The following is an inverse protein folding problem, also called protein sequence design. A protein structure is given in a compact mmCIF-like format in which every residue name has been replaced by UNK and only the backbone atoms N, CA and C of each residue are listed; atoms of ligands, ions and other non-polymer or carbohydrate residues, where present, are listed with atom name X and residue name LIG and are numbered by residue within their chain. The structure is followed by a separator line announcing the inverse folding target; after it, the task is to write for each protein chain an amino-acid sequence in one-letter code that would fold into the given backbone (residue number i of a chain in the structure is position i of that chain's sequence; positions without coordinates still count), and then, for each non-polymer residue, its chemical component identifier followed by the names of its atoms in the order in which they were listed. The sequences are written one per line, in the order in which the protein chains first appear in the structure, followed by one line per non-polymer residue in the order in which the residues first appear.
data_IF_803604799643
#
_entry.id   IF_803604799643
#
_cell.length_a   1.000
_cell.length_b   1.000
_cell.length_c   1.000
_cell.angle_alpha   90.00
_cell.angle_beta   90.00
_cell.angle_gamma   90.00
#
_symmetry.space_group_name_H-M   'P 1'
#
loop_
_entity.id
_entity.type
_entity.pdbx_description
1 polymer ?
#
# COMPACT_ATOMS: atom_id res chain seq x y z
N UNK A 1 14.81 -7.01 7.66
CA UNK A 1 13.40 -7.87 7.04
C UNK A 1 12.25 -6.45 7.58
N UNK A 2 12.03 -5.59 6.62
CA UNK A 2 11.55 -4.56 7.20
C UNK A 2 10.12 -4.06 6.01
N UNK A 3 10.76 -4.80 4.81
CA UNK A 3 9.45 -4.43 3.27
C UNK A 3 7.89 -5.08 3.46
N UNK A 4 8.33 -6.11 3.74
CA UNK A 4 7.11 -6.59 4.00
C UNK A 4 5.46 -6.23 4.73
N UNK A 5 6.39 -5.63 5.87
CA UNK A 5 5.13 -5.19 6.67
C UNK A 5 4.81 -3.52 5.87
N UNK A 6 4.69 -2.82 5.20
CA UNK A 6 4.39 -2.04 4.90
C UNK A 6 3.30 -2.37 3.37
N UNK A 7 3.82 -3.55 3.07
CA UNK A 7 2.87 -3.91 1.73
C UNK A 7 1.54 -4.16 2.58
N UNK A 8 1.56 -5.17 3.30
CA UNK A 8 0.48 -6.00 4.12
C UNK A 8 -0.27 -4.77 4.76
N UNK A 9 0.75 -3.73 5.23
CA UNK A 9 -0.21 -2.57 5.85
C UNK A 9 -1.44 -1.91 5.17
N UNK A 10 -0.52 -1.58 4.48
CA UNK A 10 -0.91 -0.85 2.99
C UNK A 10 -2.70 -1.59 2.35
N UNK A 11 -2.18 -3.16 1.77
CA UNK A 11 -3.20 -3.74 1.63
C UNK A 11 -4.43 -3.72 2.72
N UNK A 12 -4.14 -3.98 4.05
CA UNK A 12 -5.07 -4.06 5.13
C UNK A 12 -6.11 -2.70 5.32
N UNK A 13 -5.11 -1.53 5.11
CA UNK A 13 -6.12 -0.43 5.22
C UNK A 13 -7.01 -0.41 3.83
N UNK A 14 -6.24 -0.60 2.52
CA UNK A 14 -7.55 -0.44 1.56
C UNK A 14 -8.67 -1.86 1.27
N UNK A 15 -8.28 -2.78 1.20
CA UNK A 15 -9.04 -4.41 1.45
C UNK A 15 -9.57 -4.19 2.56
N UNK A 16 -9.46 -4.05 3.82
CA UNK A 16 -10.31 -4.35 4.87
C UNK A 16 -10.55 -3.13 5.56
N UNK A 17 -10.32 -2.11 5.51
CA UNK A 17 -10.49 -0.81 6.06
C UNK A 17 -11.51 -0.25 5.13
N UNK A 18 -11.39 -0.81 3.68
CA UNK A 18 -11.58 0.15 2.95
C UNK A 18 -11.58 1.66 2.26
N UNK A 19 -10.20 1.91 2.56
CA UNK A 19 -9.40 2.90 2.25
C UNK A 19 -9.39 2.92 1.03
N UNK A 20 -9.33 4.44 0.52
CA UNK A 20 -9.31 4.27 -0.99
C UNK A 20 -8.15 4.32 -1.41
N UNK A 21 -6.85 4.49 -2.46
CA UNK A 21 -5.92 4.25 -2.60
C UNK A 21 -5.01 5.87 -2.40
N UNK A 22 -6.16 6.93 -2.58
CA UNK A 22 -5.82 8.29 -2.13
C UNK A 22 -5.58 8.55 -0.76
N UNK A 23 -6.45 8.14 0.03
CA UNK A 23 -6.57 7.92 1.53
C UNK A 23 -5.16 6.75 2.02
N UNK A 24 -4.95 6.01 1.69
CA UNK A 24 -3.92 5.22 1.97
C UNK A 24 -2.43 6.12 1.66
N UNK A 25 -2.40 6.90 0.66
CA UNK A 25 -1.30 7.74 0.05
C UNK A 25 -0.96 8.25 0.96
N UNK A 26 -2.12 9.38 1.76
CA UNK A 26 -1.94 10.44 2.73
C UNK A 26 -1.11 9.74 4.31
N UNK A 27 -1.75 8.65 4.16
CA UNK A 27 -1.97 8.14 5.87
C UNK A 27 -0.22 7.38 5.64
N UNK A 28 0.14 6.95 4.56
CA UNK A 28 1.10 5.66 4.47
C UNK A 28 2.57 7.21 4.09
N UNK A 29 2.18 8.31 3.68
CA UNK A 29 2.97 9.54 3.15
C UNK A 29 3.67 8.96 2.07
N UNK A 30 3.27 8.33 1.39
CA UNK A 30 3.54 7.61 0.30
C UNK A 30 2.68 8.36 -0.96
N UNK A 31 3.71 7.66 -2.33
CA UNK A 31 3.00 8.56 -3.91
C UNK A 31 1.68 7.19 -4.00
N UNK A 32 0.78 7.85 -4.14
CA UNK A 32 -0.69 7.08 -4.97
C UNK A 32 -0.29 6.36 -6.02
N UNK A 33 0.89 6.73 -6.85
CA UNK A 33 1.43 5.20 -7.76
C UNK A 33 1.95 4.12 -6.90
N UNK A 34 2.63 4.21 -6.01
CA UNK A 34 3.59 3.75 -4.97
C UNK A 34 2.58 2.28 -4.38
N UNK A 35 1.54 3.59 -4.30
CA UNK A 35 0.44 2.50 -3.58
C UNK A 35 -0.29 1.65 -4.22
N UNK A 36 -0.35 1.98 -5.56
CA UNK A 36 -1.58 1.39 -6.53
C UNK A 36 -0.34 0.15 -6.82
N UNK A 37 0.79 0.47 -7.16
CA UNK A 37 1.66 -0.58 -7.39
C UNK A 37 1.81 -1.79 -6.19
N UNK A 38 1.79 -1.30 -4.91
CA UNK A 38 1.86 -2.04 -4.01
C UNK A 38 0.62 -3.12 -3.62
N UNK A 39 -0.82 -2.69 -3.96
CA UNK A 39 -1.85 -3.37 -4.00
C UNK A 39 -1.80 -4.11 -5.40
N UNK A 40 -1.12 -3.67 -6.58
CA UNK A 40 -1.12 -4.70 -8.11
C UNK A 40 -0.21 -5.66 -7.55
N UNK A 41 0.88 -5.77 -6.97
CA UNK A 41 1.97 -6.29 -6.82
C UNK A 41 2.58 -6.75 -5.41
N UNK A 42 2.42 -8.21 -4.99
CA UNK A 42 2.57 -8.66 -4.09
C UNK A 42 3.72 -8.74 -3.38
N UNK A 43 5.25 -8.17 -4.42
CA UNK A 43 6.33 -8.02 -3.96
C UNK A 43 6.93 -6.84 -4.68
N UNK A 44 7.91 -5.90 -4.69
CA UNK A 44 8.03 -5.01 -5.34
C UNK A 44 8.80 -5.35 -6.54
N UNK A 45 8.06 -5.40 -7.62
CA UNK A 45 9.40 -5.40 -9.09
C UNK A 45 10.88 -4.70 -8.52
N UNK A 46 11.54 -5.16 -8.31
CA UNK A 46 13.07 -5.39 -8.39
C UNK A 46 13.30 -4.28 -9.62
#
# INVERSE_FOLDING_TARGET
MYSVDIYNRVRRACLKDGMSAREAARYFNKDRKTIAKMLRHELPPG
#
